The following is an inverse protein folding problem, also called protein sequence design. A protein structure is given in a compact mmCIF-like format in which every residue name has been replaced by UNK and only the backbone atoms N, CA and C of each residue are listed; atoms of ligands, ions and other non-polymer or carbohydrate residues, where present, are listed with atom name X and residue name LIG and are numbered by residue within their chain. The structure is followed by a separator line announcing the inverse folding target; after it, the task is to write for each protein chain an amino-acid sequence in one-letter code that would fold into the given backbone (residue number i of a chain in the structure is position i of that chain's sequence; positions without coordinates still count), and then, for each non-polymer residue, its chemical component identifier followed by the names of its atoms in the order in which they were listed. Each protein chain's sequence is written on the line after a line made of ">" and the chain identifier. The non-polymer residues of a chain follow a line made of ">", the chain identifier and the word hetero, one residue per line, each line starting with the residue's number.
data_IF_785836693531
#
_entry.id   IF_785836693531
#
_cell.length_a   1.000
_cell.length_b   1.000
_cell.length_c   1.000
_cell.angle_alpha   90.00
_cell.angle_beta   90.00
_cell.angle_gamma   90.00
#
_symmetry.space_group_name_H-M   'P 1'
#
loop_
_entity.id
_entity.type
_entity.pdbx_description
1 polymer ?
#
# COMPACT_ATOMS: atom_id res chain seq x y z
N UNK A 1 -19.04 6.93 12.93
CA UNK A 1 -18.03 7.36 11.27
C UNK A 1 -18.37 7.24 10.70
N UNK A 2 -19.03 7.28 9.41
CA UNK A 2 -19.02 7.29 7.75
C UNK A 2 -17.21 5.82 7.29
N UNK A 3 -18.63 3.95 7.55
CA UNK A 3 -17.79 3.09 7.40
C UNK A 3 -17.30 3.20 5.89
N UNK A 4 -17.26 4.08 5.20
CA UNK A 4 -16.57 4.29 3.73
C UNK A 4 -15.23 5.20 4.26
N UNK A 5 -15.13 6.10 5.19
CA UNK A 5 -13.96 7.27 5.29
C UNK A 5 -13.09 5.87 6.37
N UNK A 6 -13.39 4.88 6.84
CA UNK A 6 -13.20 4.12 7.90
C UNK A 6 -11.88 3.20 7.14
N UNK A 7 -12.60 2.73 5.39
CA UNK A 7 -12.11 1.90 5.03
C UNK A 7 -10.92 2.97 4.58
N UNK A 8 -11.36 4.06 3.55
CA UNK A 8 -9.98 5.14 2.80
C UNK A 8 -8.60 4.73 3.94
N UNK A 9 -9.03 5.39 5.23
CA UNK A 9 -8.11 5.36 5.78
C UNK A 9 -6.98 4.21 6.18
N UNK A 10 -7.83 3.18 6.26
CA UNK A 10 -7.42 2.26 6.89
C UNK A 10 -6.21 1.23 5.39
N UNK A 11 -6.72 1.96 3.77
CA UNK A 11 -5.79 1.52 2.86
C UNK A 11 -4.66 2.23 2.56
N UNK A 12 -4.86 3.61 2.76
CA UNK A 12 -4.06 4.52 2.44
C UNK A 12 -3.17 4.39 3.63
N UNK A 13 -3.39 4.39 4.97
CA UNK A 13 -2.37 3.72 5.69
C UNK A 13 -1.81 2.19 5.79
N UNK A 14 -2.35 1.44 5.16
CA UNK A 14 -1.70 0.49 5.00
C UNK A 14 -0.67 0.33 3.62
N UNK A 15 -0.88 1.14 2.72
CA UNK A 15 0.02 2.05 1.38
C UNK A 15 0.87 2.73 1.70
N UNK A 16 1.15 3.49 2.77
CA UNK A 16 1.78 4.49 3.43
C UNK A 16 2.57 3.50 3.97
N UNK A 17 1.97 2.25 4.97
CA UNK A 17 3.34 1.51 5.96
C UNK A 17 3.69 0.62 4.96
N UNK A 18 3.47 -0.21 3.56
CA UNK A 18 3.89 -0.88 2.65
C UNK A 18 5.08 0.29 1.83
N UNK A 19 5.07 1.77 1.72
CA UNK A 19 5.95 2.25 1.68
C UNK A 19 6.87 2.59 2.01
N UNK A 20 6.88 3.14 3.58
CA UNK A 20 8.04 2.98 4.50
C UNK A 20 8.71 2.19 4.82
N UNK A 21 8.23 0.57 4.80
CA UNK A 21 9.08 -0.36 4.64
C UNK A 21 9.71 -0.78 3.89
N UNK A 22 9.58 -0.52 2.09
CA UNK A 22 10.26 -0.32 1.06
C UNK A 22 11.07 -0.04 0.93
N UNK A 23 11.26 1.52 1.66
CA UNK A 23 12.25 2.58 1.71
C UNK A 23 12.75 2.21 3.02
N UNK A 24 12.47 1.68 3.90
CA UNK A 24 13.28 1.41 4.99
C UNK A 24 14.29 0.24 4.61
N UNK A 25 13.84 -0.85 3.97
CA UNK A 25 14.88 -2.35 3.49
C UNK A 25 15.63 -1.72 2.21
N UNK A 26 15.31 -1.02 1.75
CA UNK A 26 16.48 -0.17 0.75
C UNK A 26 17.55 0.06 1.21
N UNK A 27 16.85 0.46 2.30
CA UNK A 27 18.25 2.06 2.72
C UNK A 27 19.03 1.10 3.71
N UNK A 28 18.20 -0.14 4.77
CA UNK A 28 18.76 -0.44 5.66
C UNK A 28 20.21 -1.21 5.37
N UNK A 29 20.12 -2.57 4.42
CA UNK A 29 20.82 -2.70 4.03
C UNK A 29 21.93 -2.62 2.70
N UNK A 30 22.61 -1.71 3.03
CA UNK A 30 23.19 -1.39 1.69
C UNK A 30 24.42 -2.05 1.10
N UNK A 31 24.33 -3.10 2.33
CA UNK A 31 26.01 -3.89 1.61
C UNK A 31 25.32 -5.49 0.64
N UNK A 32 24.05 -5.30 0.57
CA UNK A 32 23.79 -7.03 -0.67
C UNK A 32 23.10 -6.55 -1.44
N UNK A 33 23.40 -7.19 -2.71
CA UNK A 33 22.61 -6.98 -3.94
C UNK A 33 20.67 -7.17 -3.84
N UNK A 34 21.22 -8.28 -3.08
CA UNK A 34 19.73 -8.97 -2.91
C UNK A 34 18.99 -8.14 -2.22
N UNK A 35 19.43 -7.58 -0.91
CA UNK A 35 17.91 -7.15 -0.22
C UNK A 35 17.84 -5.99 -1.01
N UNK A 36 18.50 -5.28 -1.79
CA UNK A 36 17.78 -3.63 -2.16
C UNK A 36 17.33 -4.76 -3.41
N UNK A 37 16.96 -5.45 -4.11
CA UNK A 37 16.17 -5.82 -5.02
C UNK A 37 14.33 -6.06 -3.86
N UNK A 38 14.23 -6.81 -2.75
CA UNK A 38 13.57 -7.17 -2.22
C UNK A 38 12.95 -5.91 -1.39
N UNK A 39 13.72 -4.76 -0.96
CA UNK A 39 12.89 -3.48 -1.58
C UNK A 39 12.14 -3.22 -2.60
N UNK A 40 12.96 -2.83 -3.61
CA UNK A 40 12.06 -2.58 -4.95
C UNK A 40 11.19 -3.79 -5.02
N UNK A 41 10.99 -4.74 -4.56
CA UNK A 41 9.65 -5.60 -5.15
C UNK A 41 8.81 -5.82 -4.34
N UNK A 42 8.74 -4.74 -2.98
CA UNK A 42 7.96 -4.24 -1.72
C UNK A 42 7.69 -3.01 -2.40
N UNK A 43 8.01 -2.20 -2.90
CA UNK A 43 7.53 -0.81 -3.66
C UNK A 43 6.66 -0.85 -4.63
N UNK A 44 7.19 -2.17 -5.76
CA UNK A 44 5.98 -2.32 -6.49
C UNK A 44 4.51 -2.64 -6.14
N UNK A 45 4.12 -3.39 -4.98
CA UNK A 45 2.85 -3.68 -4.96
C UNK A 45 2.22 -2.31 -4.07
N UNK A 46 2.69 -1.03 -3.91
CA UNK A 46 2.13 -0.02 -3.49
C UNK A 46 1.07 0.42 -4.39
N UNK A 47 1.08 0.48 -5.61
CA UNK A 47 0.33 0.53 -7.08
C UNK A 47 -0.73 -0.39 -6.94
N UNK A 48 -0.36 -1.80 -6.51
CA UNK A 48 -1.42 -2.98 -6.01
C UNK A 48 -2.42 -2.25 -5.06
N UNK A 49 -1.82 -2.09 -4.13
CA UNK A 49 -2.74 -1.09 -2.91
C UNK A 49 -3.88 -0.24 -2.69
N UNK A 50 -3.22 0.36 -3.21
CA UNK A 50 -4.11 1.71 -4.63
C UNK A 50 -5.25 1.35 -5.01
N UNK A 51 -4.92 0.47 -6.02
CA UNK A 51 -5.55 0.14 -7.28
C UNK A 51 -6.67 -0.57 -6.32
N UNK A 52 -5.96 -2.03 -5.38
CA UNK A 52 -7.18 -2.41 -4.90
C UNK A 52 -8.45 -1.80 -4.09
N UNK A 53 -7.83 -0.10 -3.26
CA UNK A 53 -8.46 0.40 -2.35
C UNK A 53 -9.13 0.92 -2.98
N UNK A 54 -8.92 1.77 -4.51
CA UNK A 54 -9.68 2.08 -5.14
C UNK A 54 -10.82 0.84 -5.88
N UNK A 55 -10.46 -0.03 -5.87
CA UNK A 55 -11.69 -1.00 -6.52
C UNK A 55 -12.46 -1.13 -5.72
N UNK A 56 -12.22 -1.28 -4.28
CA UNK A 56 -13.21 -1.30 -2.82
C UNK A 56 -14.19 -0.17 -2.33
N UNK A 57 -13.78 0.46 -3.03
CA UNK A 57 -13.64 2.79 -2.78
C UNK A 57 -15.36 2.26 -3.83
N UNK A 58 -15.29 2.12 -5.21
CA UNK A 58 -16.07 2.08 -6.24
C UNK A 58 -17.17 0.81 -6.03
N UNK A 59 -16.68 -0.08 -5.58
CA UNK A 59 -17.93 -1.29 -4.89
C UNK A 59 -18.34 -1.24 -3.92
N UNK A 60 -18.13 -0.52 -2.80
CA UNK A 60 -19.04 0.34 -1.23
C UNK A 60 -19.79 1.29 -2.19
N UNK A 61 -19.43 2.24 -3.00
CA UNK A 61 -20.07 3.31 -3.39
C UNK A 61 -21.50 2.67 -4.14
N UNK A 62 -20.84 1.92 -5.33
CA UNK A 62 -22.38 1.69 -6.18
C UNK A 62 -23.07 0.25 -5.22
N UNK A 63 -22.90 0.27 -3.48
CA UNK A 63 -23.62 -0.39 -2.78
C UNK A 63 -25.05 0.24 -2.19
N UNK A 64 -24.52 1.39 -2.17
CA UNK A 64 -25.60 2.27 -1.98
C UNK A 64 -26.57 3.05 -2.55
N UNK A 65 -26.07 2.63 -3.99
CA UNK A 65 -27.38 3.44 -5.31
C UNK A 65 -28.21 2.18 -5.41
#
# INVERSE_FOLDING_TARGET
>A
MNPTVVLRLTIILAAAASFVFSVWLYFANSSSIDDKLNGIYVGIWVPSILAFGGFLLQSFAKKDS
#
